data_IF_811005258125
#
_entry.id   IF_811005258125
#
_cell.length_a   1.000
_cell.length_b   1.000
_cell.length_c   1.000
_cell.angle_alpha   90.00
_cell.angle_beta   90.00
_cell.angle_gamma   90.00
#
_symmetry.space_group_name_H-M   'P 1'
#
loop_
_entity.id
_entity.type
_entity.pdbx_description
1 polymer ?
#
# COMPACT_ATOMS: atom_id res chain seq x y z
N UNK A 1 -13.37 27.53 -13.59
CA UNK A 1 -13.37 26.56 -12.88
C UNK A 1 -13.12 24.90 -13.12
N UNK A 2 -12.50 24.70 -13.99
CA UNK A 2 -11.66 23.86 -14.82
C UNK A 2 -10.51 23.27 -15.20
N UNK A 3 -9.44 24.14 -14.06
CA UNK A 3 -8.58 23.62 -14.13
C UNK A 3 -7.98 22.30 -13.20
N UNK A 4 -8.40 22.10 -12.02
CA UNK A 4 -8.18 21.53 -11.12
C UNK A 4 -8.80 20.05 -11.03
N UNK A 5 -9.42 19.71 -12.36
CA UNK A 5 -9.61 18.11 -12.81
C UNK A 5 -8.84 17.67 -13.84
N UNK A 6 -7.93 18.39 -14.52
CA UNK A 6 -7.45 17.83 -15.92
C UNK A 6 -6.00 17.76 -15.25
N UNK A 7 -5.49 16.50 -16.07
CA UNK A 7 -3.87 15.80 -16.07
C UNK A 7 -2.85 16.77 -15.99
N UNK A 8 -3.03 17.81 -17.49
CA UNK A 8 -2.20 19.18 -17.41
C UNK A 8 -2.56 20.35 -16.04
N UNK A 9 -3.73 20.70 -15.48
CA UNK A 9 -3.50 21.29 -14.01
C UNK A 9 -2.68 20.39 -13.14
N UNK A 10 -2.75 18.97 -13.10
CA UNK A 10 -1.77 18.49 -12.00
C UNK A 10 -0.60 18.86 -12.68
N UNK A 11 0.07 18.20 -13.58
CA UNK A 11 1.33 18.43 -13.82
C UNK A 11 1.52 20.26 -13.85
N UNK A 12 1.08 20.79 -14.16
CA UNK A 12 1.23 22.43 -13.68
C UNK A 12 1.58 22.78 -12.80
N UNK A 13 0.81 22.07 -11.60
CA UNK A 13 1.15 22.18 -9.73
C UNK A 13 2.43 21.49 -9.49
N UNK A 14 2.48 20.15 -9.92
CA UNK A 14 3.39 19.74 -9.43
C UNK A 14 5.33 20.36 -9.93
N UNK A 15 4.70 21.08 -11.39
CA UNK A 15 5.94 21.73 -11.69
C UNK A 15 6.23 23.12 -11.04
N UNK A 16 4.85 23.78 -10.82
CA UNK A 16 5.29 25.25 -10.02
C UNK A 16 5.73 24.66 -8.68
N UNK A 17 5.67 23.50 -7.90
CA UNK A 17 5.53 23.40 -6.70
C UNK A 17 7.23 23.07 -6.99
N UNK A 18 7.59 21.77 -7.50
CA UNK A 18 9.23 21.56 -7.63
C UNK A 18 9.94 22.54 -8.06
N UNK A 19 9.37 23.74 -8.67
CA UNK A 19 10.45 24.49 -9.36
C UNK A 19 10.50 25.73 -8.19
N UNK A 20 9.48 26.36 -7.57
CA UNK A 20 9.53 27.36 -6.49
C UNK A 20 10.33 26.49 -5.11
N UNK A 21 10.39 25.16 -4.37
CA UNK A 21 10.70 24.41 -4.01
C UNK A 21 12.64 24.72 -4.19
N UNK A 22 12.81 24.10 -5.44
CA UNK A 22 14.31 24.16 -6.19
C UNK A 22 14.75 25.40 -6.49
N UNK A 23 13.91 26.75 -6.60
CA UNK A 23 14.62 28.31 -6.59
C UNK A 23 15.06 28.53 -5.33
N UNK A 24 13.77 27.79 -4.42
CA UNK A 24 14.38 28.68 -2.71
C UNK A 24 14.76 27.71 -2.36
N UNK A 25 15.31 26.74 -2.80
CA UNK A 25 16.96 25.75 -2.41
C UNK A 25 17.74 26.33 -3.15
N UNK A 26 18.30 26.70 -4.29
CA UNK A 26 19.10 27.34 -5.01
C UNK A 26 19.31 28.54 -4.84
N UNK A 27 18.74 29.60 -4.32
CA UNK A 27 18.73 31.01 -4.01
C UNK A 27 19.27 31.08 -2.48
N UNK A 28 18.89 29.86 -1.62
CA UNK A 28 19.49 30.02 -0.27
C UNK A 28 21.42 29.32 -0.02
N UNK A 29 21.08 28.26 -1.12
CA UNK A 29 22.47 27.75 -1.58
C UNK A 29 23.25 29.18 -2.00
N UNK A 30 23.02 29.98 -3.40
CA UNK A 30 23.40 30.91 -3.69
C UNK A 30 23.83 32.01 -2.18
N UNK A 31 23.32 32.52 -2.13
CA UNK A 31 23.39 33.57 -0.92
C UNK A 31 24.54 32.85 0.15
N UNK A 32 24.24 31.95 0.35
CA UNK A 32 25.29 31.45 1.50
C UNK A 32 26.46 30.73 0.40
N UNK A 33 26.83 30.32 -0.70
CA UNK A 33 28.14 30.49 -1.44
C UNK A 33 28.69 32.25 -0.86
N UNK A 34 27.83 33.53 -1.49
CA UNK A 34 28.36 34.86 -1.38
C UNK A 34 28.61 34.77 -0.18
N UNK A 35 27.67 34.95 0.77
CA UNK A 35 27.82 35.43 2.68
C UNK A 35 29.38 34.28 3.52
N UNK A 36 29.27 33.14 2.89
CA UNK A 36 30.30 32.46 3.71
C UNK A 36 31.62 32.71 3.83
N UNK A 37 32.62 33.26 4.20
CA UNK A 37 33.97 33.30 4.52
C UNK A 37 34.61 31.82 3.69
N UNK A 38 35.33 32.36 2.51
CA UNK A 38 35.56 30.96 2.23
C UNK A 38 37.34 30.33 2.69
N UNK A 39 37.05 29.93 3.92
CA UNK A 39 38.42 29.20 4.55
C UNK A 39 38.48 27.73 4.24
N UNK A 40 39.13 27.09 3.94
CA UNK A 40 39.15 25.81 3.56
C UNK A 40 40.30 24.91 4.10
N UNK A 41 40.35 24.17 5.19
CA UNK A 41 41.20 23.50 6.13
C UNK A 41 40.96 22.43 5.87
N UNK A 42 42.43 21.41 6.29
CA UNK A 42 42.39 19.66 5.88
C UNK A 42 41.71 19.15 7.02
N UNK A 43 41.29 20.06 8.67
CA UNK A 43 40.56 18.92 9.56
C UNK A 43 39.02 19.21 9.07
N UNK A 44 39.09 20.25 8.67
CA UNK A 44 37.46 21.08 8.34
C UNK A 44 36.98 20.22 6.65
N UNK A 45 37.54 19.69 6.10
CA UNK A 45 37.10 18.91 4.91
C UNK A 45 37.32 17.00 5.30
N UNK A 46 37.88 16.60 6.82
CA UNK A 46 37.36 15.79 6.58
C UNK A 46 35.86 15.19 7.02
N UNK A 47 35.58 13.56 7.08
CA UNK A 47 34.38 13.23 7.32
C UNK A 47 33.47 13.79 8.84
N UNK A 48 34.18 13.75 9.35
CA UNK A 48 33.63 14.21 11.01
C UNK A 48 35.00 14.78 11.85
N UNK A 49 34.32 15.86 12.56
CA UNK A 49 35.18 16.86 12.74
C UNK A 49 35.36 16.87 14.44
N UNK A 50 34.97 16.16 15.30
CA UNK A 50 35.36 15.44 16.47
C UNK A 50 36.60 15.34 16.79
N UNK A 51 37.40 15.00 15.98
CA UNK A 51 38.82 14.65 15.81
C UNK A 51 39.17 13.37 16.44
N UNK A 52 37.92 12.09 16.36
CA UNK A 52 38.35 10.96 16.22
C UNK A 52 38.57 10.20 14.68
N UNK A 53 39.84 9.71 14.42
CA UNK A 53 40.00 9.12 12.96
C UNK A 53 38.80 8.27 12.61
N UNK A 54 38.04 8.29 11.66
CA UNK A 54 37.40 7.60 10.96
C UNK A 54 37.66 6.04 10.78
N UNK A 55 37.27 5.45 11.46
CA UNK A 55 37.65 3.64 11.03
C UNK A 55 36.37 3.12 10.11
N UNK A 56 37.32 2.41 9.27
CA UNK A 56 36.89 1.68 8.25
C UNK A 56 36.23 2.89 6.59
N UNK A 57 36.04 1.42 6.02
CA UNK A 57 35.20 2.37 4.48
C UNK A 57 33.64 2.54 4.71
N UNK A 58 32.94 3.45 4.47
CA UNK A 58 31.78 3.49 4.28
C UNK A 58 31.12 2.27 3.61
N UNK A 59 31.32 1.64 2.57
CA UNK A 59 30.89 0.29 1.95
C UNK A 59 31.08 -0.18 2.73
N UNK A 60 29.92 -0.77 3.94
CA UNK A 60 29.74 -2.00 5.17
C UNK A 60 28.71 -2.67 4.64
N UNK A 61 28.41 -3.98 4.96
CA UNK A 61 27.14 -4.55 4.48
C UNK A 61 26.27 -4.18 5.67
N UNK A 62 25.38 -3.14 5.30
CA UNK A 62 24.12 -3.60 6.25
C UNK A 62 23.57 -4.73 6.28
N UNK A 63 22.92 -4.36 7.85
CA UNK A 63 22.28 -5.76 8.58
C UNK A 63 21.01 -5.96 7.36
N UNK A 64 20.72 -7.29 7.08
CA UNK A 64 19.65 -7.95 5.59
C UNK A 64 18.55 -8.01 6.13
N UNK A 65 18.04 -7.31 7.68
CA UNK A 65 16.95 -6.71 8.48
C UNK A 65 15.99 -5.61 7.39
N UNK A 66 17.25 -4.83 7.03
CA UNK A 66 16.59 -3.88 6.25
C UNK A 66 16.07 -4.52 4.81
N UNK A 67 16.34 -5.20 4.18
CA UNK A 67 15.91 -5.63 3.07
C UNK A 67 14.38 -6.25 3.04
N UNK A 68 14.80 -7.22 4.55
CA UNK A 68 13.34 -8.05 4.77
C UNK A 68 12.03 -6.55 4.88
N UNK A 69 12.06 -5.85 5.99
CA UNK A 69 11.26 -5.00 5.73
C UNK A 69 10.98 -4.05 4.44
N UNK A 70 12.03 -4.06 3.41
CA UNK A 70 11.18 -3.40 2.33
C UNK A 70 11.01 -4.48 1.34
N UNK A 71 11.18 -5.46 1.26
CA UNK A 71 10.27 -6.83 0.49
C UNK A 71 9.00 -7.09 0.97
N UNK A 72 8.66 -7.06 2.77
CA UNK A 72 7.56 -6.91 3.32
C UNK A 72 6.60 -5.73 2.78
N UNK A 73 7.19 -4.68 2.65
CA UNK A 73 6.19 -3.56 2.21
C UNK A 73 6.19 -3.57 0.79
N UNK A 74 7.18 -4.18 0.06
CA UNK A 74 6.55 -3.75 -1.08
C UNK A 74 5.44 -5.12 -1.54
N UNK A 75 5.12 -6.24 -0.64
CA UNK A 75 4.40 -7.32 -0.87
C UNK A 75 2.98 -6.76 -0.71
N UNK A 76 3.12 -5.69 0.68
CA UNK A 76 1.92 -4.88 1.32
C UNK A 76 0.93 -4.10 0.28
N UNK A 77 2.23 -3.42 -0.18
CA UNK A 77 1.91 -2.29 -1.32
C UNK A 77 0.88 -3.22 -2.39
N UNK A 78 1.77 -3.72 -3.21
CA UNK A 78 1.10 -4.57 -4.11
C UNK A 78 -0.44 -5.39 -3.89
N UNK A 79 -0.41 -6.01 -2.62
CA UNK A 79 -1.93 -6.17 -1.82
C UNK A 79 -3.03 -5.40 -2.13
N UNK A 80 -2.42 -4.12 -1.62
CA UNK A 80 -3.71 -2.76 -0.89
C UNK A 80 -3.97 -2.30 -2.52
N UNK A 81 -3.01 -3.12 -3.69
CA UNK A 81 -3.52 -2.26 -5.26
C UNK A 81 -4.40 -2.97 -5.71
N UNK A 82 -4.27 -4.39 -5.06
CA UNK A 82 -4.90 -5.23 -5.64
C UNK A 82 -6.89 -5.03 -4.99
N UNK A 83 -6.59 -4.03 -3.78
CA UNK A 83 -7.83 -3.93 -3.12
C UNK A 83 -8.17 -2.87 -3.85
N UNK A 84 -7.87 -1.92 -4.98
CA UNK A 84 -8.59 -1.13 -5.52
C UNK A 84 -9.75 -1.38 -6.33
N UNK A 85 -9.37 -2.94 -7.69
CA UNK A 85 -10.68 -2.92 -8.17
C UNK A 85 -11.83 -3.68 -7.12
N UNK A 86 -11.69 -4.12 -5.99
CA UNK A 86 -12.79 -4.67 -5.46
C UNK A 86 -13.20 -3.57 -4.69
N UNK A 87 -12.29 -2.71 -4.19
CA UNK A 87 -13.08 -1.26 -3.52
C UNK A 87 -14.71 -0.65 -4.35
N UNK A 88 -13.68 -0.53 -5.76
CA UNK A 88 -14.58 -0.10 -6.94
C UNK A 88 -16.05 -0.77 -7.36
N UNK A 89 -16.30 -1.73 -7.42
CA UNK A 89 -17.33 -3.16 -7.15
C UNK A 89 -17.92 -2.56 -5.97
N UNK A 90 -17.31 -2.88 -4.78
CA UNK A 90 -17.80 -2.88 -3.47
C UNK A 90 -18.21 -1.28 -3.55
N UNK A 91 -17.88 -0.46 -3.64
CA UNK A 91 -18.83 0.86 -3.59
C UNK A 91 -19.63 1.47 -4.97
N UNK A 92 -19.77 0.94 -5.76
CA UNK A 92 -21.04 0.24 -6.83
C UNK A 92 -22.12 -0.41 -6.56
N UNK A 93 -22.13 -1.48 -5.94
CA UNK A 93 -22.70 -2.17 -5.34
C UNK A 93 -23.67 -1.67 -4.64
N UNK A 94 -23.07 -0.99 -3.39
CA UNK A 94 -23.73 -0.57 -2.59
C UNK A 94 -24.47 0.50 -2.69
N UNK A 95 -23.87 1.30 -3.80
CA UNK A 95 -25.02 2.56 -4.31
C UNK A 95 -26.33 1.98 -4.78
N UNK A 96 -25.89 0.85 -5.59
CA UNK A 96 -27.28 0.12 -6.15
C UNK A 96 -28.22 -0.47 -5.02
N UNK A 97 -27.49 -0.62 -3.59
CA UNK A 97 -28.53 -0.81 -2.78
C UNK A 97 -28.99 0.03 -2.29
N UNK A 98 -28.89 1.49 -1.97
CA UNK A 98 -29.66 2.24 -1.88
C UNK A 98 -30.68 2.43 -2.55
N UNK A 99 -32.00 2.74 -1.32
CA UNK A 99 -33.41 2.74 -2.00
C UNK A 99 -33.50 4.20 -2.46
N UNK A 100 -33.14 5.23 -1.89
CA UNK A 100 -32.91 6.72 -3.03
C UNK A 100 -32.91 6.29 -4.00
N UNK A 101 -31.37 5.39 -4.44
CA UNK A 101 -31.31 5.67 -5.92
C UNK A 101 -32.08 5.10 -6.96
N UNK A 102 -32.50 5.30 -8.24
CA UNK A 102 -33.91 5.11 -8.68
C UNK A 102 -33.25 4.32 -9.73
N UNK A 103 -33.20 2.94 -9.72
CA UNK A 103 -32.54 1.97 -10.55
C UNK A 103 -33.59 1.97 -11.85
N UNK A 104 -35.17 1.61 -11.64
CA UNK A 104 -36.38 1.70 -12.91
C UNK A 104 -36.74 3.07 -12.61
N UNK A 105 -37.04 2.80 -14.07
CA UNK A 105 -37.73 4.12 -14.33
C UNK A 105 -39.12 3.78 -15.40
N UNK A 106 -40.34 3.86 -15.10
CA UNK A 106 -41.76 3.11 -15.72
C UNK A 106 -42.01 4.67 -16.65
N UNK A 107 -41.74 3.45 -17.88
CA UNK A 107 -42.07 4.33 -19.38
C UNK A 107 -43.30 4.00 -19.76
N UNK A 108 -43.92 4.19 -20.73
CA UNK A 108 -45.45 4.39 -21.32
C UNK A 108 -45.06 2.72 -22.08
N UNK A 109 -43.98 2.48 -22.57
CA UNK A 109 -43.99 0.90 -23.04
C UNK A 109 -43.57 -0.07 -21.77
N UNK A 110 -43.52 0.16 -20.71
CA UNK A 110 -42.70 -0.83 -19.94
C UNK A 110 -41.94 -0.17 -19.08
N UNK A 111 -40.86 -1.03 -18.20
CA UNK A 111 -39.93 -0.99 -17.20
C UNK A 111 -38.29 -0.69 -17.81
N UNK A 112 -37.62 0.33 -17.85
CA UNK A 112 -36.61 0.81 -18.69
C UNK A 112 -35.49 1.17 -17.13
N UNK A 113 -34.43 1.12 -17.45
CA UNK A 113 -33.21 1.38 -16.55
C UNK A 113 -32.96 2.75 -16.86
N UNK A 114 -32.69 3.25 -15.39
CA UNK A 114 -32.15 5.01 -15.44
C UNK A 114 -30.77 5.19 -15.46
N UNK A 115 -30.79 6.16 -16.36
CA UNK A 115 -29.80 6.67 -16.99
C UNK A 115 -28.25 6.67 -16.49
N UNK A 116 -28.50 6.72 -14.50
CA UNK A 116 -27.32 6.61 -13.67
C UNK A 116 -27.39 5.29 -13.08
N UNK A 117 -28.32 4.13 -13.18
CA UNK A 117 -27.96 2.64 -13.33
C UNK A 117 -27.63 2.31 -14.43
N UNK A 118 -27.64 2.59 -15.57
CA UNK A 118 -27.09 1.96 -16.67
C UNK A 118 -25.49 2.65 -16.86
N UNK A 119 -24.82 3.94 -16.45
CA UNK A 119 -23.34 4.07 -16.49
C UNK A 119 -23.30 3.49 -14.94
N UNK A 120 -23.46 2.61 -14.10
CA UNK A 120 -23.08 2.28 -12.55
C UNK A 120 -22.46 0.82 -13.51
N UNK A 121 -24.07 0.24 -14.35
CA UNK A 121 -23.57 -1.30 -15.05
C UNK A 121 -22.45 -1.64 -15.91
N UNK A 122 -22.62 0.15 -17.02
CA UNK A 122 -21.53 0.12 -17.88
C UNK A 122 -19.88 -0.10 -16.85
N UNK A 123 -20.09 0.92 -15.63
CA UNK A 123 -18.41 1.01 -15.07
C UNK A 123 -18.11 -0.59 -14.30
N UNK A 124 -19.45 -1.30 -13.90
CA UNK A 124 -19.25 -2.62 -13.78
C UNK A 124 -19.09 -3.75 -15.11
N UNK A 125 -18.58 -3.46 -16.10
CA UNK A 125 -18.31 -3.86 -17.59
C UNK A 125 -19.39 -4.50 -18.01
N UNK A 126 -20.89 -4.05 -17.88
CA UNK A 126 -22.21 -4.64 -18.58
C UNK A 126 -22.18 -3.36 -19.14
N UNK A 127 -21.50 -3.69 -21.13
CA UNK A 127 -21.65 -3.02 -22.05
C UNK A 127 -22.80 -2.58 -22.46
N UNK A 128 -23.87 -3.38 -22.58
CA UNK A 128 -25.64 -2.97 -22.82
C UNK A 128 -26.40 -3.16 -21.87
N UNK A 129 -26.37 -2.51 -20.38
CA UNK A 129 -27.60 -2.90 -19.30
C UNK A 129 -28.70 -3.25 -19.77
N UNK A 130 -29.75 -3.91 -19.92
CA UNK A 130 -31.44 -3.26 -19.80
C UNK A 130 -31.90 -4.39 -19.44
N UNK A 131 -33.21 -4.08 -18.77
CA UNK A 131 -33.90 -4.74 -17.65
C UNK A 131 -33.95 -6.14 -17.97
N UNK A 132 -33.78 -6.83 -17.73
CA UNK A 132 -34.14 -8.53 -17.48
C UNK A 132 -35.73 -8.85 -17.45
N UNK A 133 -36.10 -10.02 -18.21
CA UNK A 133 -36.86 -10.24 -18.77
C UNK A 133 -38.32 -10.88 -17.72
N UNK A 134 -37.42 -11.16 -16.89
CA UNK A 134 -37.71 -12.45 -15.68
C UNK A 134 -36.95 -12.63 -14.85
N UNK A 135 -37.42 -12.77 -13.48
CA UNK A 135 -36.18 -12.95 -11.92
C UNK A 135 -35.17 -14.06 -12.77
N UNK A 136 -34.10 -13.64 -12.28
CA UNK A 136 -32.82 -14.72 -12.83
C UNK A 136 -33.20 -15.93 -11.36
N UNK A 137 -32.67 -17.07 -12.15
CA UNK A 137 -33.22 -18.29 -11.30
C UNK A 137 -32.22 -18.45 -9.87
N UNK A 138 -31.47 -17.63 -10.02
CA UNK A 138 -30.75 -17.05 -8.73
C UNK A 138 -31.23 -16.36 -7.57
N UNK A 139 -32.03 -15.55 -7.97
CA UNK A 139 -32.42 -14.92 -7.20
C UNK A 139 -34.31 -15.48 -6.49
N UNK A 140 -34.81 -16.29 -7.36
CA UNK A 140 -36.23 -17.07 -7.09
C UNK A 140 -35.98 -17.47 -5.65
N UNK A 141 -35.06 -17.77 -5.39
CA UNK A 141 -35.53 -18.08 -3.52
C UNK A 141 -35.28 -17.57 -3.15
N UNK A 142 -35.30 -15.96 -3.31
CA UNK A 142 -34.87 -14.83 -2.64
C UNK A 142 -36.07 -13.98 -2.66
N UNK A 143 -36.16 -13.99 -4.31
CA UNK A 143 -37.58 -12.84 -4.57
C UNK A 143 -38.53 -13.42 -4.93
N UNK A 144 -38.99 -14.81 -5.21
CA UNK A 144 -40.05 -16.20 -5.38
C UNK A 144 -40.14 -15.37 -6.78
N UNK A 145 -41.08 -16.91 -7.90
CA UNK A 145 -41.11 -17.04 -9.13
C UNK A 145 -42.10 -15.58 -9.97
N UNK A 146 -41.55 -14.66 -10.86
CA UNK A 146 -43.04 -14.25 -11.56
C UNK A 146 -42.72 -14.14 -13.05
N UNK A 147 -43.71 -13.64 -13.30
CA UNK A 147 -43.96 -13.90 -14.93
C UNK A 147 -43.13 -12.71 -15.65
N UNK A 148 -43.71 -12.80 -17.24
CA UNK A 148 -42.73 -11.95 -18.35
C UNK A 148 -42.91 -10.38 -18.11
N UNK A 149 -43.33 -9.81 -17.32
CA UNK A 149 -43.91 -8.33 -17.20
C UNK A 149 -43.54 -7.62 -15.71
N UNK A 150 -42.50 -7.42 -15.76
CA UNK A 150 -41.85 -7.42 -14.02
C UNK A 150 -42.24 -5.79 -13.94
N UNK A 151 -42.71 -5.11 -13.06
CA UNK A 151 -42.79 -3.80 -12.48
C UNK A 151 -41.95 -3.70 -11.70
N UNK A 152 -41.57 -1.91 -11.90
CA UNK A 152 -40.77 -1.21 -11.76
C UNK A 152 -40.20 -1.93 -10.19
N UNK A 153 -40.63 -2.17 -9.14
CA UNK A 153 -40.65 -2.57 -7.62
C UNK A 153 -39.74 -4.01 -8.00
N UNK A 154 -39.95 -4.54 -8.96
CA UNK A 154 -39.83 -5.99 -8.87
C UNK A 154 -38.05 -5.61 -9.56
N UNK A 155 -38.11 -4.76 -10.77
CA UNK A 155 -36.72 -4.44 -11.42
C UNK A 155 -36.17 -3.97 -10.25
N UNK A 156 -35.86 -3.59 -9.44
CA UNK A 156 -35.25 -2.56 -8.14
C UNK A 156 -35.06 -3.25 -6.98
N UNK A 157 -35.81 -4.74 -7.39
CA UNK A 157 -35.55 -5.54 -6.14
C UNK A 157 -34.66 -6.50 -6.45
N UNK A 158 -34.44 -7.10 -7.94
CA UNK A 158 -33.68 -8.07 -8.25
C UNK A 158 -32.28 -7.28 -8.24
N UNK A 159 -32.34 -5.96 -8.88
CA UNK A 159 -31.21 -5.38 -8.85
C UNK A 159 -30.06 -5.19 -7.84
N UNK A 160 -31.21 -4.69 -6.55
CA UNK A 160 -31.03 -4.65 -5.00
C UNK A 160 -30.41 -6.26 -4.37
N UNK A 161 -31.09 -6.69 -4.79
CA UNK A 161 -30.88 -8.19 -4.42
C UNK A 161 -29.36 -8.44 -4.82
N UNK A 162 -29.03 -8.66 -6.70
CA UNK A 162 -27.65 -8.81 -7.16
C UNK A 162 -26.80 -7.69 -6.39
N UNK A 163 -26.97 -6.81 -6.19
CA UNK A 163 -26.09 -5.64 -5.68
C UNK A 163 -25.55 -6.35 -3.70
N UNK A 164 -26.32 -6.55 -3.23
CA UNK A 164 -26.32 -6.70 -2.22
C UNK A 164 -25.52 -8.45 -2.11
N UNK A 165 -25.74 -9.42 -3.37
CA UNK A 165 -24.74 -10.66 -3.56
C UNK A 165 -23.47 -10.09 -3.83
N UNK A 166 -23.15 -9.44 -4.68
CA UNK A 166 -21.95 -8.86 -5.18
C UNK A 166 -21.22 -8.30 -4.44
N UNK A 167 -21.53 -7.30 -3.41
CA UNK A 167 -21.31 -6.36 -2.35
C UNK A 167 -21.08 -7.45 -1.02
N UNK A 168 -21.61 -8.58 -1.29
CA UNK A 168 -21.33 -9.80 -0.09
C UNK A 168 -19.84 -10.51 -0.34
N UNK A 169 -19.69 -11.03 -2.19
CA UNK A 169 -18.83 -11.53 -2.38
C UNK A 169 -17.38 -10.51 -2.46
N UNK A 170 -17.69 -9.90 -2.65
CA UNK A 170 -16.41 -8.66 -2.74
C UNK A 170 -15.91 -8.73 -1.43
N UNK A 171 -16.43 -8.50 -0.26
CA UNK A 171 -15.86 -8.34 0.73
C UNK A 171 -15.41 -9.86 1.60
N UNK A 172 -16.33 -11.29 0.97
CA UNK A 172 -15.28 -12.14 1.29
C UNK A 172 -14.29 -11.90 0.31
N UNK A 173 -13.99 -12.09 -0.41
CA UNK A 173 -12.67 -11.65 -1.12
C UNK A 173 -11.59 -11.11 -0.70
N UNK A 174 -12.14 -9.83 -0.70
CA UNK A 174 -11.13 -8.86 0.67
C UNK A 174 -10.43 -9.34 1.88
N UNK A 175 -11.71 -10.39 2.60
CA UNK A 175 -11.16 -10.77 3.75
C UNK A 175 -10.20 -12.55 3.62
N UNK A 176 -10.62 -13.08 2.60
CA UNK A 176 -9.68 -14.37 2.11
C UNK A 176 -7.96 -13.81 1.64
N UNK A 177 -8.37 -12.85 1.15
CA UNK A 177 -6.71 -12.04 0.43
C UNK A 177 -6.16 -11.73 1.65
N UNK A 178 -7.02 -10.41 2.11
CA UNK A 178 -6.04 -10.10 3.48
C UNK A 178 -6.02 -11.14 4.74
N UNK A 179 -6.51 -12.34 4.73
CA UNK A 179 -6.60 -13.38 5.67
C UNK A 179 -4.92 -14.05 5.53
N UNK A 180 -4.61 -14.30 4.01
CA UNK A 180 -3.62 -14.74 3.11
C UNK A 180 -2.41 -14.14 3.44
N UNK A 181 -2.49 -12.84 3.05
CA UNK A 181 -1.05 -11.98 3.71
C UNK A 181 -1.31 -12.02 5.44
N UNK A 182 -2.24 -12.10 6.10
CA UNK A 182 -1.89 -11.90 7.33
C UNK A 182 -1.27 -12.72 7.95
N UNK A 183 -1.27 -14.57 7.77
CA UNK A 183 -0.82 -15.36 7.65
C UNK A 183 0.74 -15.63 6.99
N UNK A 184 1.15 -14.70 6.36
CA UNK A 184 2.32 -14.77 5.76
C UNK A 184 3.31 -13.90 6.43
N UNK A 185 2.65 -12.47 7.32
CA UNK A 185 2.67 -11.81 8.12
C UNK A 185 3.16 -12.04 9.27
N UNK A 186 2.71 -12.97 10.06
CA UNK A 186 2.64 -13.66 11.26
C UNK A 186 3.64 -15.11 11.20
N UNK A 187 3.74 -15.72 10.02
CA UNK A 187 4.99 -16.55 9.50
C UNK A 187 6.41 -15.46 10.07
N UNK A 188 6.65 -14.64 9.08
CA UNK A 188 8.14 -13.72 9.18
C UNK A 188 8.08 -13.41 10.68
N UNK A 189 7.03 -12.82 11.32
CA UNK A 189 6.99 -12.56 12.61
C UNK A 189 7.39 -13.21 13.70
N UNK A 190 6.82 -14.75 13.84
CA UNK A 190 7.21 -15.87 14.61
C UNK A 190 8.60 -16.11 14.44
N UNK A 191 8.92 -15.95 13.23
CA UNK A 191 10.28 -16.80 12.88
C UNK A 191 11.78 -15.62 13.39
N UNK A 192 11.09 -14.60 13.84
CA UNK A 192 11.80 -13.29 14.26
C UNK A 192 12.81 -12.73 13.26
N UNK A 193 12.36 -12.62 12.18
CA UNK A 193 13.32 -11.95 10.84
C UNK A 193 13.13 -10.89 11.73
N UNK A 194 12.11 -9.88 11.79
CA UNK A 194 12.18 -8.44 12.56
C UNK A 194 12.55 -8.08 13.69
N UNK A 195 13.17 -9.04 14.29
CA UNK A 195 13.69 -8.86 16.13
C UNK A 195 14.84 -8.27 15.81
N UNK A 196 15.19 -6.83 16.30
CA UNK A 196 16.66 -6.16 16.45
C UNK A 196 17.06 -5.92 17.67
N UNK A 197 16.69 -6.80 18.64
CA UNK A 197 17.44 -6.62 19.60
C UNK A 197 18.34 -7.85 19.82
N UNK A 198 18.19 -8.92 18.69
CA UNK A 198 19.35 -10.19 18.32
C UNK A 198 20.38 -9.76 17.92
N UNK A 199 20.45 -8.19 16.64
CA UNK A 199 21.83 -8.30 16.16
C UNK A 199 23.15 -7.85 17.66
N UNK A 200 22.58 -6.60 18.36
CA UNK A 200 23.34 -6.07 19.40
C UNK A 200 23.85 -7.10 20.55
N UNK A 201 22.85 -7.93 20.93
CA UNK A 201 23.31 -9.21 21.72
C UNK A 201 24.01 -9.81 21.78
N UNK A 202 24.10 -10.31 19.78
CA UNK A 202 25.44 -11.20 19.54
C UNK A 202 26.80 -10.94 19.42
N UNK A 203 27.06 -9.11 19.01
CA UNK A 203 28.14 -8.89 18.64
C UNK A 203 28.55 -8.63 20.44
N UNK A 204 27.66 -8.02 21.40
CA UNK A 204 28.36 -7.99 22.30
C UNK A 204 28.45 -9.48 23.26
N UNK A 205 28.29 -10.06 22.77
CA UNK A 205 28.61 -11.89 23.39
C UNK A 205 29.80 -12.35 22.89
N UNK A 206 30.04 -11.56 21.45
CA UNK A 206 31.32 -12.02 20.86
C UNK A 206 32.69 -11.42 21.54
N UNK A 207 32.56 -9.80 21.54
CA UNK A 207 33.41 -8.95 22.06
C UNK A 207 33.54 -9.35 23.71
N UNK A 208 32.68 -10.29 24.28
CA UNK A 208 33.20 -10.59 25.69
C UNK A 208 33.58 -11.97 25.90
N UNK A 209 33.64 -12.50 25.21
CA UNK A 209 34.90 -13.66 24.83
C UNK A 209 35.63 -13.06 23.92
N UNK A 210 37.03 -12.48 24.60
CA UNK A 210 37.92 -11.95 24.54
C UNK A 210 38.95 -13.24 23.74
N UNK A 211 40.06 -12.69 23.45
CA UNK A 211 40.77 -14.01 22.22
C UNK A 211 41.23 -15.38 23.16
N UNK A 212 41.08 -16.39 22.37
CA UNK A 212 41.14 -17.52 23.52
C UNK A 212 42.81 -17.64 24.07
N UNK A 213 42.51 -17.77 25.61
CA UNK A 213 43.68 -17.57 26.26
C UNK A 213 44.60 -18.64 25.92
N UNK A 214 46.04 -18.38 25.07
CA UNK A 214 46.55 -19.89 24.75
C UNK A 214 47.48 -20.23 26.02
N UNK A 215 46.35 -21.10 27.13
CA UNK A 215 47.02 -21.61 27.90
C UNK A 215 48.39 -22.48 27.76
N UNK A 216 49.18 -22.71 26.64
CA UNK A 216 50.27 -23.44 26.22
C UNK A 216 50.95 -22.53 26.66
N UNK A 217 50.84 -21.18 25.99
CA UNK A 217 51.49 -20.25 26.01
C UNK A 217 52.27 -19.62 27.36
N UNK A 218 50.91 -19.71 28.48
CA UNK A 218 51.31 -19.70 29.64
C UNK A 218 51.85 -20.65 30.57
N UNK A 219 51.87 -21.90 30.14
CA UNK A 219 52.78 -22.88 30.90
C UNK A 219 54.61 -22.82 30.77
N UNK A 220 54.43 -22.34 29.41
CA UNK A 220 55.89 -21.83 28.95
C UNK A 220 56.47 -20.45 29.77
N UNK A 221 55.99 -19.63 29.45
CA UNK A 221 56.15 -18.66 30.67
C UNK A 221 56.28 -18.82 31.83
N UNK A 222 55.63 -19.55 32.48
CA UNK A 222 55.76 -20.48 33.93
C UNK A 222 57.03 -21.17 34.11
N UNK A 223 57.50 -21.79 32.94
CA UNK A 223 58.45 -23.36 32.72
C UNK A 223 59.71 -22.01 33.02
N UNK A 224 59.61 -21.18 32.03
CA UNK A 224 61.40 -20.27 32.38
C UNK A 224 61.20 -19.52 33.51
N UNK A 225 60.60 -18.95 34.25
CA UNK A 225 60.89 -18.62 35.57
C UNK A 225 61.25 -18.97 36.62
N UNK A 226 61.46 -20.30 36.96
CA UNK A 226 62.02 -21.32 37.74
C UNK A 226 63.45 -21.87 37.28
#
# INVERSE_FOLDING_TARGET
MSAFGSSIGIVAYLALFASVGLIFLFVNLLVGRFVRPHDPHEEKLEIYECGEPTIGSSFVQFDLRFYVVALLFIIFDVEVAFFFPWATVFGKSTHMMDREFPVAVATSDGVELSDSARLLYQELGVRNPTVPDAIPVSLVPTLGSKGSNLTKVEVESIAREGARQLAFVTIVDIVVFFAILLVGFAYVWKRGDLDWVRAVSQERAQQRRGPPVDVDALDEESALSA
#
